data_IF_332134134989
#
_entry.id   IF_332134134989
#
_cell.length_a   1.000
_cell.length_b   1.000
_cell.length_c   1.000
_cell.angle_alpha   90.00
_cell.angle_beta   90.00
_cell.angle_gamma   90.00
#
_symmetry.space_group_name_H-M   'P 1'
#
loop_
_entity.id
_entity.type
_entity.pdbx_description
1 polymer ?
#
# COMPACT_ATOMS: atom_id res chain seq x y z
N UNK A 1 10.26 -4.59 -29.58
CA UNK A 1 9.90 -3.02 -29.44
C UNK A 1 11.09 -2.67 -28.24
N UNK A 2 12.14 -2.05 -28.67
CA UNK A 2 12.27 -1.03 -27.65
C UNK A 2 11.80 0.52 -27.86
N UNK A 3 12.16 1.14 -26.58
CA UNK A 3 11.51 2.25 -26.45
C UNK A 3 12.78 3.02 -26.47
N UNK A 4 13.11 4.17 -27.07
CA UNK A 4 14.00 5.34 -26.70
C UNK A 4 13.43 6.51 -25.77
N UNK A 5 13.75 6.69 -24.73
CA UNK A 5 13.28 8.10 -24.02
C UNK A 5 14.44 8.89 -23.73
N UNK A 6 14.17 9.59 -24.84
CA UNK A 6 15.21 10.83 -24.68
C UNK A 6 14.75 11.74 -23.70
N UNK A 7 15.72 11.75 -22.70
CA UNK A 7 15.48 12.72 -21.25
C UNK A 7 16.70 13.54 -21.26
N UNK A 8 15.50 15.04 -21.43
CA UNK A 8 16.36 15.94 -21.03
C UNK A 8 16.78 15.72 -19.93
N UNK A 9 18.04 16.80 -19.44
CA UNK A 9 19.21 17.02 -18.08
C UNK A 9 18.26 17.38 -16.94
N UNK A 10 16.83 18.19 -17.11
CA UNK A 10 16.51 18.47 -15.99
C UNK A 10 14.97 17.73 -15.50
N UNK A 11 14.73 16.41 -16.23
CA UNK A 11 14.19 15.44 -15.68
C UNK A 11 14.00 14.35 -14.39
N UNK A 12 15.46 14.48 -14.34
CA UNK A 12 16.46 12.74 -13.68
C UNK A 12 14.94 13.23 -12.05
N UNK A 13 15.50 14.41 -11.44
CA UNK A 13 14.55 14.16 -10.21
C UNK A 13 13.14 14.23 -9.92
N UNK A 14 11.95 14.00 -11.61
CA UNK A 14 11.15 14.01 -11.88
C UNK A 14 10.90 12.11 -11.68
N UNK A 15 11.78 11.86 -12.45
CA UNK A 15 12.09 10.24 -12.31
C UNK A 15 12.50 9.42 -10.99
N UNK A 16 13.08 9.96 -10.32
CA UNK A 16 13.83 9.75 -9.08
C UNK A 16 12.42 9.77 -8.16
N UNK A 17 11.64 10.95 -7.99
CA UNK A 17 10.38 11.26 -7.21
C UNK A 17 9.26 10.36 -7.94
N UNK A 18 9.35 9.62 -9.05
CA UNK A 18 8.68 8.88 -9.59
C UNK A 18 8.67 7.06 -9.24
N UNK A 19 10.10 6.88 -9.02
CA UNK A 19 10.12 5.83 -8.78
C UNK A 19 10.63 5.27 -7.13
N UNK A 20 11.21 6.65 -6.11
CA UNK A 20 10.87 6.32 -5.08
C UNK A 20 9.19 6.51 -4.67
N UNK A 21 8.37 6.96 -5.17
CA UNK A 21 6.79 6.48 -4.83
C UNK A 21 6.55 5.01 -5.24
N UNK A 22 6.75 4.90 -6.38
CA UNK A 22 6.14 3.26 -7.00
C UNK A 22 7.19 2.54 -5.76
N UNK A 23 8.01 2.22 -5.32
CA UNK A 23 8.82 1.74 -4.31
C UNK A 23 7.81 1.68 -3.18
N UNK A 24 7.62 2.63 -2.39
CA UNK A 24 6.64 3.29 -1.32
C UNK A 24 5.56 2.33 -1.68
N UNK A 25 4.90 2.77 -2.35
CA UNK A 25 3.58 2.41 -2.95
C UNK A 25 3.59 0.75 -2.96
N UNK A 26 4.39 -0.05 -3.30
CA UNK A 26 4.78 -1.53 -3.37
C UNK A 26 5.11 -2.13 -2.52
N UNK A 27 6.21 -1.54 -1.64
CA UNK A 27 5.87 -2.01 0.00
C UNK A 27 4.88 -2.27 0.79
N UNK A 28 3.98 -0.67 0.52
CA UNK A 28 2.30 -0.80 1.60
C UNK A 28 1.97 -1.73 1.22
N UNK A 29 1.69 -1.86 -0.63
CA UNK A 29 0.87 -2.97 -0.95
C UNK A 29 1.49 -4.49 -0.38
N UNK A 30 2.41 -4.68 -0.36
CA UNK A 30 3.40 -5.97 -0.05
C UNK A 30 2.65 -6.10 1.82
N UNK A 31 2.66 -5.28 2.34
CA UNK A 31 2.56 -4.91 3.89
C UNK A 31 1.02 -5.71 4.14
N UNK A 32 0.38 -4.80 3.54
CA UNK A 32 -1.16 -4.31 3.77
C UNK A 32 -1.95 -6.26 3.02
N UNK A 33 -1.60 -6.25 2.27
CA UNK A 33 -1.25 -7.98 1.35
C UNK A 33 -1.24 -8.98 2.32
N UNK A 34 0.05 -8.92 3.43
CA UNK A 34 0.30 -9.81 4.12
C UNK A 34 -0.87 -10.12 5.04
N UNK A 35 -0.56 -8.79 5.67
CA UNK A 35 -1.38 -8.55 6.67
C UNK A 35 -2.96 -9.25 6.85
N UNK A 36 -3.34 -8.77 5.64
CA UNK A 36 -5.23 -9.46 5.18
C UNK A 36 -4.86 -10.78 5.33
N UNK A 37 -3.80 -11.78 4.96
CA UNK A 37 -3.59 -12.80 4.76
C UNK A 37 -3.75 -13.31 6.13
N UNK A 38 -3.14 -13.01 7.27
CA UNK A 38 -2.61 -13.26 8.54
C UNK A 38 -3.95 -12.95 9.39
N UNK A 39 -5.02 -11.75 9.19
CA UNK A 39 -5.74 -11.46 9.51
C UNK A 39 -7.36 -11.98 9.22
N UNK A 40 -7.01 -12.84 8.29
CA UNK A 40 -8.45 -13.74 7.98
C UNK A 40 -9.38 -12.47 6.78
N UNK A 41 -9.19 -11.36 7.16
CA UNK A 41 -10.07 -10.47 6.22
C UNK A 41 -10.41 -10.81 4.83
N UNK A 42 -11.90 -11.72 4.79
CA UNK A 42 -12.26 -11.75 3.43
C UNK A 42 -12.61 -10.26 2.82
N UNK A 43 -12.26 -10.63 1.01
CA UNK A 43 -12.37 -9.69 0.49
C UNK A 43 -14.31 -9.84 0.34
N UNK A 44 -15.16 -8.59 0.23
CA UNK A 44 -15.29 -6.99 -0.04
C UNK A 44 -14.28 -5.90 1.22
N UNK A 45 -14.07 -6.97 2.58
CA UNK A 45 -13.87 -6.00 3.40
C UNK A 45 -12.89 -5.29 3.66
N UNK A 46 -12.62 -3.88 3.80
CA UNK A 46 -11.91 -3.16 4.08
C UNK A 46 -10.83 -3.09 5.45
N UNK A 47 -11.78 -3.44 6.30
CA UNK A 47 -11.26 -3.71 7.56
C UNK A 47 -12.23 -4.76 8.38
N UNK A 48 -11.03 -5.39 9.33
CA UNK A 48 -12.20 -6.46 10.21
C UNK A 48 -12.98 -5.72 11.47
N UNK A 49 -13.97 -6.54 11.33
CA UNK A 49 -15.08 -6.34 12.36
C UNK A 49 -14.10 -6.13 13.88
N UNK A 50 -14.73 -5.13 14.21
CA UNK A 50 -14.58 -4.85 15.94
C UNK A 50 -14.37 -6.33 16.70
N UNK A 51 -15.40 -7.01 16.39
CA UNK A 51 -15.79 -8.57 17.40
C UNK A 51 -14.43 -9.47 16.66
N UNK A 52 -13.61 -9.13 15.71
CA UNK A 52 -12.39 -10.33 14.93
C UNK A 52 -11.34 -9.13 15.20
N UNK A 53 -11.50 -7.76 15.62
CA UNK A 53 -9.76 -7.03 16.02
C UNK A 53 -10.12 -7.55 17.53
N UNK A 54 -11.06 -7.67 18.23
CA UNK A 54 -10.76 -7.65 19.79
C UNK A 54 -10.23 -9.22 19.75
N UNK A 55 -10.82 -9.92 18.83
CA UNK A 55 -10.45 -11.77 19.50
C UNK A 55 -8.73 -12.19 19.12
N UNK A 56 -8.29 -11.11 17.35
CA UNK A 56 -7.04 -11.49 16.66
C UNK A 56 -6.24 -10.24 16.96
N UNK A 57 -4.87 -9.96 17.45
CA UNK A 57 -4.52 -8.68 17.80
C UNK A 57 -3.89 -8.62 16.07
N UNK A 58 -3.92 -9.49 15.76
CA UNK A 58 -3.53 -9.30 13.76
C UNK A 58 -4.30 -8.51 12.99
N UNK A 59 -5.56 -8.70 13.18
CA UNK A 59 -6.76 -8.21 12.75
C UNK A 59 -6.92 -6.97 13.36
N UNK A 60 -6.76 -6.77 14.79
CA UNK A 60 -6.29 -5.21 15.32
C UNK A 60 -4.97 -4.51 13.98
N UNK A 61 -3.89 -5.17 14.48
CA UNK A 61 -2.77 -4.97 13.13
C UNK A 61 -3.05 -4.24 11.94
N UNK A 62 -4.39 -4.94 11.52
CA UNK A 62 -4.60 -4.69 9.97
C UNK A 62 -5.58 -3.12 9.97
N UNK A 63 -6.46 -3.43 11.05
CA UNK A 63 -6.98 -2.24 11.17
C UNK A 63 -6.39 -1.12 11.21
N UNK A 64 -5.02 -1.12 11.73
CA UNK A 64 -4.63 -0.08 12.56
C UNK A 64 -3.19 0.15 11.07
N UNK A 65 -3.12 -0.55 10.29
CA UNK A 65 -2.38 -0.06 9.58
C UNK A 65 -3.33 0.29 8.04
N UNK A 66 -4.16 0.10 8.14
CA UNK A 66 -5.18 0.54 7.02
C UNK A 66 -6.07 1.84 7.49
N UNK A 67 -5.76 2.24 9.03
CA UNK A 67 -6.48 3.52 9.47
C UNK A 67 -5.22 4.97 9.16
N UNK A 68 -4.65 4.60 8.78
CA UNK A 68 -3.76 5.60 8.11
C UNK A 68 -4.68 6.93 6.90
N UNK A 69 -5.24 7.71 7.66
CA UNK A 69 -6.28 8.21 6.89
C UNK A 69 -5.82 8.26 4.96
N UNK A 70 -6.45 7.81 4.32
CA UNK A 70 -6.14 7.80 2.85
C UNK A 70 -5.71 8.82 2.09
N UNK A 71 -4.46 8.78 2.14
CA UNK A 71 -3.75 10.07 1.64
C UNK A 71 -3.13 9.96 0.28
N UNK A 72 -3.94 9.41 -0.60
CA UNK A 72 -3.77 9.33 -1.99
C UNK A 72 -5.30 9.29 -2.98
N UNK A 73 -5.39 10.01 -3.31
CA UNK A 73 -6.18 10.09 -4.62
C UNK A 73 -7.76 10.07 -4.70
N UNK A 74 -7.94 11.60 -3.52
CA UNK A 74 -8.74 13.15 -4.32
C UNK A 74 -7.68 14.11 -4.83
#
# INVERSE_FOLDING_TARGET
MSVLLDLSKGYGLVLAAATSTFFVNTLHSIRTSSLRKVSGVKYPNAYASAEQADKNGDAHAFNCGNTRPALTIE
#
